data_IF_283535581661
#
_entry.id   IF_283535581661
#
_cell.length_a   1.000
_cell.length_b   1.000
_cell.length_c   1.000
_cell.angle_alpha   90.00
_cell.angle_beta   90.00
_cell.angle_gamma   90.00
#
_symmetry.space_group_name_H-M   'P 1'
#
loop_
_entity.id
_entity.type
_entity.pdbx_description
1 polymer ?
#
# COMPACT_ATOMS: atom_id res chain seq x y z
N UNK A 1 -22.38 13.31 -21.95
CA UNK A 1 -21.65 13.71 -20.69
C UNK A 1 -20.24 13.74 -22.16
N UNK A 2 -19.57 15.24 -21.83
CA UNK A 2 -18.80 15.71 -22.59
C UNK A 2 -17.33 15.00 -22.72
N UNK A 3 -16.62 14.35 -23.30
CA UNK A 3 -14.75 13.59 -23.33
C UNK A 3 -14.40 14.34 -22.79
N UNK A 4 -14.00 15.58 -23.51
CA UNK A 4 -13.08 16.68 -22.83
C UNK A 4 -13.24 16.94 -21.26
N UNK A 5 -14.30 17.07 -20.85
CA UNK A 5 -14.77 17.32 -19.08
C UNK A 5 -14.29 15.91 -18.46
N UNK A 6 -14.36 14.82 -19.07
CA UNK A 6 -13.59 14.11 -18.17
C UNK A 6 -12.09 13.99 -18.14
N UNK A 7 -11.68 14.69 -19.54
CA UNK A 7 -10.13 15.12 -19.27
C UNK A 7 -9.44 15.93 -18.80
N UNK A 8 -10.55 17.18 -18.75
CA UNK A 8 -10.04 17.75 -17.69
C UNK A 8 -10.42 17.88 -15.89
N UNK A 9 -10.75 17.00 -15.52
CA UNK A 9 -11.04 16.85 -14.25
C UNK A 9 -10.42 16.59 -13.08
N UNK A 10 -9.99 17.15 -11.79
CA UNK A 10 -9.26 16.58 -11.06
C UNK A 10 -9.28 15.18 -11.15
N UNK A 11 -10.23 14.60 -11.16
CA UNK A 11 -10.40 12.96 -11.12
C UNK A 11 -9.92 12.42 -11.58
N UNK A 12 -8.78 12.23 -13.18
CA UNK A 12 -7.87 12.35 -14.63
C UNK A 12 -6.77 12.52 -13.85
N UNK A 13 -6.70 13.72 -13.34
CA UNK A 13 -5.82 13.99 -13.03
C UNK A 13 -4.76 13.28 -11.98
N UNK A 14 -5.81 13.13 -10.61
CA UNK A 14 -5.52 12.05 -9.48
C UNK A 14 -5.10 10.57 -9.56
N UNK A 15 -5.86 9.99 -10.28
CA UNK A 15 -5.97 8.83 -11.05
C UNK A 15 -4.52 8.39 -11.80
N UNK A 16 -4.47 9.71 -12.47
CA UNK A 16 -2.81 9.69 -13.56
C UNK A 16 -1.65 9.30 -12.20
N UNK A 17 -1.85 10.62 -11.37
CA UNK A 17 -0.99 10.45 -10.35
C UNK A 17 -0.75 8.86 -9.59
N UNK A 18 -1.86 8.73 -9.45
CA UNK A 18 -2.33 6.80 -8.71
C UNK A 18 -1.29 5.99 -9.66
N UNK A 19 -1.63 6.23 -11.05
CA UNK A 19 -1.30 4.95 -11.83
C UNK A 19 0.12 5.35 -12.17
N UNK A 20 0.96 6.48 -12.24
CA UNK A 20 2.14 6.42 -12.46
C UNK A 20 3.16 5.80 -10.90
N UNK A 21 2.26 6.44 -9.51
CA UNK A 21 3.24 6.11 -8.84
C UNK A 21 3.25 4.37 -8.58
N UNK A 22 1.72 3.52 -8.72
CA UNK A 22 1.94 1.97 -8.85
C UNK A 22 2.99 1.48 -10.12
N UNK A 23 2.69 2.27 -11.53
CA UNK A 23 3.56 1.99 -12.05
C UNK A 23 5.11 2.12 -11.80
N UNK A 24 5.71 2.69 -11.56
CA UNK A 24 7.04 3.09 -11.16
C UNK A 24 7.48 1.79 -10.19
N UNK A 25 6.55 1.96 -8.67
CA UNK A 25 6.74 0.84 -8.10
C UNK A 25 6.66 -0.77 -8.34
N UNK A 26 6.06 -0.62 -9.12
CA UNK A 26 6.41 -2.12 -10.09
C UNK A 26 6.95 -2.47 -10.77
N UNK A 27 7.53 -1.62 -11.69
CA UNK A 27 8.75 -1.67 -12.62
C UNK A 27 9.87 -1.92 -11.46
N UNK A 28 10.33 -1.18 -10.71
CA UNK A 28 11.92 -1.15 -9.93
C UNK A 28 12.02 -2.67 -9.31
N UNK A 29 11.34 -3.73 -8.68
CA UNK A 29 11.17 -4.65 -8.75
C UNK A 29 11.51 -5.71 -10.09
N UNK A 30 11.18 -5.17 -10.97
CA UNK A 30 11.54 -5.91 -12.64
C UNK A 30 12.51 -5.75 -12.96
N UNK A 31 13.12 -4.66 -13.14
CA UNK A 31 14.85 -3.94 -13.35
C UNK A 31 15.37 -4.83 -11.90
N UNK A 32 15.24 -4.98 -10.48
CA UNK A 32 16.46 -5.56 -9.98
C UNK A 32 16.33 -6.86 -9.68
N UNK A 33 15.47 -7.89 -10.41
CA UNK A 33 15.84 -9.03 -10.23
C UNK A 33 16.93 -9.64 -10.73
N UNK A 34 17.28 -8.86 -12.22
CA UNK A 34 18.70 -9.40 -12.94
C UNK A 34 19.72 -8.81 -12.48
N UNK A 35 19.50 -8.22 -11.37
CA UNK A 35 20.53 -7.79 -10.89
C UNK A 35 20.99 -8.65 -9.23
N UNK A 36 19.32 -9.02 -8.75
CA UNK A 36 19.64 -9.33 -7.85
C UNK A 36 19.93 -11.00 -7.88
N UNK A 37 19.53 -11.50 -9.34
CA UNK A 37 20.04 -13.39 -9.43
C UNK A 37 21.83 -13.17 -9.98
N UNK A 38 21.74 -12.04 -10.26
CA UNK A 38 23.84 -11.76 -10.73
C UNK A 38 24.20 -11.66 -9.41
N UNK A 39 24.39 -11.10 -8.69
CA UNK A 39 24.64 -10.48 -7.25
C UNK A 39 24.46 -11.78 -6.00
N UNK A 40 23.39 -11.93 -5.87
CA UNK A 40 22.89 -13.01 -4.59
C UNK A 40 23.15 -14.29 -5.16
N UNK A 41 22.99 -14.75 -6.73
CA UNK A 41 22.28 -16.05 -6.83
C UNK A 41 20.90 -16.33 -7.34
N UNK A 42 20.76 -17.53 -7.88
CA UNK A 42 19.36 -17.68 -7.78
C UNK A 42 18.79 -18.84 -6.57
N UNK A 43 20.10 -19.13 -5.92
CA UNK A 43 19.19 -19.96 -4.99
C UNK A 43 19.12 -18.96 -3.63
N UNK A 44 19.55 -18.01 -3.52
CA UNK A 44 19.43 -16.79 -2.37
C UNK A 44 18.27 -16.56 -2.67
N UNK A 45 17.69 -15.63 -4.09
CA UNK A 45 16.99 -15.12 -4.46
C UNK A 45 15.78 -16.18 -4.07
N UNK A 46 15.66 -16.75 -4.35
CA UNK A 46 14.37 -18.21 -3.94
C UNK A 46 13.97 -18.00 -2.88
N UNK A 47 14.92 -18.35 -1.72
CA UNK A 47 14.61 -17.92 0.11
C UNK A 47 14.38 -16.50 0.15
N UNK A 48 14.61 -15.32 -0.29
CA UNK A 48 14.49 -13.81 -0.20
C UNK A 48 12.95 -13.57 -0.88
N UNK A 49 12.84 -14.52 -2.27
CA UNK A 49 11.23 -14.28 -2.11
C UNK A 49 10.32 -14.86 -1.56
N UNK A 50 10.55 -16.15 -1.15
CA UNK A 50 9.61 -17.20 -0.21
C UNK A 50 9.40 -16.36 0.90
N UNK A 51 10.68 -15.37 1.78
CA UNK A 51 10.17 -14.66 3.01
C UNK A 51 9.06 -13.69 2.58
N UNK A 52 9.78 -12.33 1.07
CA UNK A 52 8.87 -11.83 1.19
C UNK A 52 7.02 -12.23 0.74
N UNK A 53 7.19 -12.82 -0.23
CA UNK A 53 5.44 -13.69 -0.58
C UNK A 53 5.10 -14.27 1.11
N UNK A 54 6.05 -15.07 1.52
CA UNK A 54 4.74 -15.05 3.12
C UNK A 54 4.77 -13.86 3.91
N UNK A 55 5.68 -12.70 3.87
CA UNK A 55 5.13 -11.49 4.55
C UNK A 55 4.26 -10.67 3.95
N UNK A 56 4.46 -10.50 2.84
CA UNK A 56 2.63 -9.99 1.70
C UNK A 56 0.96 -10.67 2.27
N UNK A 57 1.59 -12.10 2.42
CA UNK A 57 0.06 -12.42 3.63
C UNK A 57 -0.58 -12.12 4.64
N UNK A 58 0.57 -11.80 5.33
CA UNK A 58 0.63 -10.55 6.48
C UNK A 58 -0.30 -9.01 6.47
N UNK A 59 0.59 -8.65 5.03
CA UNK A 59 0.35 -7.53 4.82
C UNK A 59 -0.92 -7.08 4.15
N UNK A 60 -1.45 -8.07 3.93
CA UNK A 60 -3.21 -8.27 3.23
C UNK A 60 -4.08 -8.27 4.28
N UNK A 61 -3.73 -9.24 5.30
CA UNK A 61 -4.46 -8.83 6.63
C UNK A 61 -4.25 -7.77 7.19
N UNK A 62 -3.99 -6.55 7.20
CA UNK A 62 -2.95 -5.53 7.62
C UNK A 62 -3.58 -4.64 7.27
N UNK A 63 -3.74 -4.34 5.71
CA UNK A 63 -4.21 -3.51 5.27
C UNK A 63 -6.08 -3.82 5.05
N UNK A 64 -6.56 -5.11 4.76
CA UNK A 64 -7.67 -5.18 5.14
C UNK A 64 -8.78 -4.12 5.50
N UNK A 65 -9.13 -3.59 4.59
CA UNK A 65 -10.92 -2.76 5.03
C UNK A 65 -10.64 -1.21 4.99
N UNK A 66 -8.74 -0.94 5.40
CA UNK A 66 -8.52 0.22 5.59
C UNK A 66 -8.25 1.10 4.41
N UNK A 67 -8.21 0.48 3.27
CA UNK A 67 -7.94 1.40 2.01
C UNK A 67 -9.03 2.30 1.64
N UNK A 68 -10.17 1.31 1.75
CA UNK A 68 -11.53 1.91 1.40
C UNK A 68 -12.09 2.66 2.49
N UNK A 69 -12.02 2.09 4.15
CA UNK A 69 -12.89 2.65 4.47
C UNK A 69 -12.38 4.21 5.04
N UNK A 70 -11.02 4.52 4.93
CA UNK A 70 -10.52 5.33 5.74
C UNK A 70 -10.41 6.74 4.13
N UNK A 71 -10.82 6.12 3.14
CA UNK A 71 -10.44 7.98 1.93
C UNK A 71 -12.00 7.96 2.27
N UNK A 72 -13.09 7.19 2.44
CA UNK A 72 -14.19 7.70 2.87
C UNK A 72 -14.66 8.51 3.91
N UNK A 73 -13.65 8.56 5.14
CA UNK A 73 -14.12 9.39 6.25
C UNK A 73 -12.74 10.43 6.14
N UNK A 74 -12.08 10.40 5.41
CA UNK A 74 -11.13 11.76 5.33
C UNK A 74 -12.02 12.65 4.55
N UNK A 75 -12.30 12.06 2.91
CA UNK A 75 -13.14 13.02 1.84
C UNK A 75 -14.49 13.54 2.76
N UNK A 76 -15.06 13.15 3.44
CA UNK A 76 -16.62 13.60 4.15
C UNK A 76 -15.83 14.57 4.92
N UNK A 77 -14.53 15.07 5.72
CA UNK A 77 -14.33 15.75 6.95
C UNK A 77 -13.17 16.73 6.39
N UNK A 78 -12.94 17.01 5.68
CA UNK A 78 -11.59 17.17 4.48
C UNK A 78 -11.53 18.87 5.29
N UNK A 79 -12.57 19.53 5.79
CA UNK A 79 -12.51 21.03 5.52
C UNK A 79 -11.92 21.22 7.10
N UNK A 80 -12.09 20.30 8.00
CA UNK A 80 -11.93 20.28 10.18
C UNK A 80 -10.72 19.56 10.13
N UNK A 81 -9.61 20.45 10.00
CA UNK A 81 -7.71 19.74 10.50
C UNK A 81 -8.07 18.77 11.67
N UNK A 82 -9.06 19.41 12.96
CA UNK A 82 -8.61 19.00 14.20
C UNK A 82 -9.72 17.59 13.99
N UNK A 83 -10.61 17.50 13.57
CA UNK A 83 -11.70 16.18 13.27
C UNK A 83 -10.84 14.98 12.39
N UNK A 84 -9.88 15.15 11.35
CA UNK A 84 -9.25 14.64 10.33
C UNK A 84 -8.18 14.05 11.67
N UNK A 85 -7.87 14.97 12.13
CA UNK A 85 -6.16 14.39 13.03
C UNK A 85 -7.14 13.51 13.61
N UNK A 86 -7.74 13.55 14.57
CA UNK A 86 -8.73 12.39 15.53
C UNK A 86 -8.83 11.31 14.41
N UNK A 87 -9.55 11.01 13.71
CA UNK A 87 -9.85 9.94 11.93
C UNK A 87 -8.25 9.74 12.14
N UNK A 88 -7.40 9.89 11.60
CA UNK A 88 -5.95 9.58 11.20
C UNK A 88 -5.34 9.09 12.79
N UNK A 89 -5.62 9.47 13.69
CA UNK A 89 -4.62 9.10 15.13
C UNK A 89 -5.59 7.96 15.31
N UNK A 90 -6.84 7.36 14.99
CA UNK A 90 -7.76 6.68 15.68
C UNK A 90 -6.96 5.13 14.41
N UNK A 91 -7.19 5.73 12.84
CA UNK A 91 -6.75 4.68 12.43
C UNK A 91 -5.10 3.96 12.66
N UNK A 92 -4.27 5.00 12.75
CA UNK A 92 -3.12 4.44 13.36
C UNK A 92 -2.90 3.99 14.83
N UNK A 93 -4.08 3.41 15.54
CA UNK A 93 -3.73 2.80 17.06
C UNK A 93 -4.52 1.96 16.00
N UNK A 94 -5.60 1.57 15.23
CA UNK A 94 -6.18 0.08 14.75
C UNK A 94 -4.96 -0.25 14.68
N UNK A 95 -4.55 0.18 13.54
CA UNK A 95 -3.51 -0.18 12.61
C UNK A 95 -1.86 -0.68 13.22
N UNK A 96 -1.43 0.21 14.40
CA UNK A 96 -0.61 -0.89 15.54
C UNK A 96 -0.62 -1.83 16.34
N UNK A 97 -2.43 -1.97 16.86
CA UNK A 97 -3.06 -3.52 17.55
C UNK A 97 -2.88 -4.34 16.22
N UNK A 98 -2.85 -4.26 15.05
CA UNK A 98 -3.16 -5.12 14.00
C UNK A 98 -1.89 -5.96 13.66
N UNK A 99 -0.79 -4.93 13.74
CA UNK A 99 0.48 -4.84 13.57
C UNK A 99 0.93 -5.81 14.75
N UNK A 100 1.00 -5.37 15.93
CA UNK A 100 1.44 -6.24 16.79
C UNK A 100 0.84 -7.61 16.52
N UNK A 101 -0.68 -7.77 16.69
CA UNK A 101 -1.14 -9.43 16.44
C UNK A 101 -0.48 -10.12 14.85
N UNK A 102 -0.12 -9.60 14.18
CA UNK A 102 -0.14 -10.22 13.39
C UNK A 102 1.68 -10.44 13.45
N UNK A 103 2.24 -9.49 13.64
CA UNK A 103 3.67 -9.84 14.34
C UNK A 103 4.09 -11.23 15.20
N UNK A 104 3.15 -10.93 16.24
CA UNK A 104 3.20 -12.30 17.37
C UNK A 104 3.11 -13.52 16.46
N UNK A 105 1.68 -13.59 15.53
CA UNK A 105 1.34 -14.80 14.68
C UNK A 105 2.66 -14.81 13.85
N UNK A 106 3.46 -14.13 13.15
CA UNK A 106 4.14 -14.08 12.52
C UNK A 106 5.93 -15.29 12.96
N UNK A 107 5.84 -14.34 14.16
CA UNK A 107 6.99 -14.95 15.14
C UNK A 107 6.70 -16.48 15.52
N UNK A 108 5.48 -16.95 15.68
CA UNK A 108 5.06 -17.99 15.91
C UNK A 108 5.17 -19.33 15.23
N UNK A 109 5.33 -18.66 13.84
CA UNK A 109 5.33 -19.50 12.72
C UNK A 109 6.68 -19.45 12.51
#
# INVERSE_FOLDING_TARGET
MNLKQILNSRLLSNTFNLFVLYGISSIVPILLVPYLLNTIGVEKYGLVNFALIFSFYFQIVNEFGFDLSNVRHIVKNRENISELGKIVSSILQCKFILIVCSSIVYSLV
#
